data_IF_809123829975
#
_entry.id   IF_809123829975
#
_cell.length_a   1.000
_cell.length_b   1.000
_cell.length_c   1.000
_cell.angle_alpha   90.00
_cell.angle_beta   90.00
_cell.angle_gamma   90.00
#
_symmetry.space_group_name_H-M   'P 1'
#
loop_
_entity.id
_entity.type
_entity.pdbx_description
1 polymer ?
#
# COMPACT_ATOMS: atom_id res chain seq x y z
N UNK A 1 5.18 2.81 -16.63
CA UNK A 1 3.81 2.42 -15.97
C UNK A 1 4.32 1.97 -14.70
N UNK A 2 4.34 1.67 -13.34
CA UNK A 2 4.23 0.62 -12.75
C UNK A 2 3.24 -0.33 -12.70
N UNK A 3 4.06 -1.54 -12.43
CA UNK A 3 3.17 -2.92 -12.40
C UNK A 3 2.40 -3.26 -11.59
N UNK A 4 1.18 -4.21 -11.66
CA UNK A 4 0.88 -4.43 -10.40
C UNK A 4 1.61 -5.05 -9.05
N UNK A 5 2.78 -5.48 -9.57
CA UNK A 5 3.82 -5.56 -8.86
C UNK A 5 4.57 -4.93 -8.05
N UNK A 6 4.99 -3.73 -8.80
CA UNK A 6 5.03 -2.51 -7.59
C UNK A 6 4.42 -2.47 -6.08
N UNK A 7 3.17 -1.77 -6.66
CA UNK A 7 2.24 -1.65 -5.65
C UNK A 7 2.21 -2.83 -4.68
N UNK A 8 2.15 -4.04 -4.65
CA UNK A 8 2.42 -4.98 -4.07
C UNK A 8 3.20 -5.18 -3.52
N UNK A 9 4.71 -4.88 -3.61
CA UNK A 9 6.20 -4.53 -3.05
C UNK A 9 5.73 -3.26 -2.14
N UNK A 10 5.57 -2.06 -2.37
CA UNK A 10 4.92 -0.71 -1.33
C UNK A 10 3.78 -1.28 -0.80
N UNK A 11 3.27 -2.33 -0.80
CA UNK A 11 2.47 -2.55 0.56
C UNK A 11 2.93 -3.56 0.89
N UNK A 12 3.56 -4.58 0.77
CA UNK A 12 4.61 -5.33 1.69
C UNK A 12 5.74 -4.17 2.80
N UNK A 13 6.34 -3.46 1.85
CA UNK A 13 7.20 -2.60 2.81
C UNK A 13 6.12 -1.90 4.13
N UNK A 14 4.99 -1.10 3.28
CA UNK A 14 4.55 -0.21 4.45
C UNK A 14 4.08 -1.27 5.88
N UNK A 15 3.30 -2.28 5.04
CA UNK A 15 2.99 -3.18 6.33
C UNK A 15 4.22 -3.73 6.76
N UNK A 16 5.15 -3.99 7.25
CA UNK A 16 6.33 -4.07 7.34
C UNK A 16 6.89 -2.85 8.59
N UNK A 17 6.48 -1.92 7.76
CA UNK A 17 7.38 -0.24 8.39
C UNK A 17 6.16 -0.26 9.98
N UNK A 18 4.42 -0.66 9.68
CA UNK A 18 3.64 -0.27 10.51
C UNK A 18 4.34 -1.85 11.88
N UNK A 19 4.53 -2.70 11.55
CA UNK A 19 4.85 -3.96 12.39
C UNK A 19 6.00 -3.64 13.36
N UNK A 20 7.05 -2.98 12.78
CA UNK A 20 8.78 -2.60 13.26
C UNK A 20 7.95 -0.85 14.41
N UNK A 21 7.74 -1.48 15.72
CA UNK A 21 7.45 -0.30 16.66
C UNK A 21 8.58 1.03 16.86
N UNK A 22 9.01 1.05 15.61
CA UNK A 22 9.69 2.35 15.43
C UNK A 22 9.04 3.20 14.76
N UNK A 23 7.88 3.60 14.82
CA UNK A 23 6.93 4.76 14.24
C UNK A 23 6.63 5.25 15.32
N UNK A 24 6.66 7.02 15.57
CA UNK A 24 5.70 7.74 16.46
C UNK A 24 4.54 7.50 15.77
N UNK A 25 3.51 7.65 16.84
CA UNK A 25 1.48 8.12 16.55
C UNK A 25 1.67 8.80 15.07
N UNK A 26 2.40 9.83 14.95
CA UNK A 26 2.03 10.86 13.55
C UNK A 26 2.68 10.06 12.51
N UNK A 27 3.76 9.14 12.27
CA UNK A 27 4.54 8.31 11.44
C UNK A 27 3.87 7.59 11.00
N UNK A 28 2.97 6.49 12.43
CA UNK A 28 1.52 5.01 11.69
C UNK A 28 0.74 5.68 11.23
N UNK A 29 0.13 6.95 11.66
CA UNK A 29 -1.12 7.66 11.04
C UNK A 29 -1.05 7.81 9.59
N UNK A 30 0.69 8.60 9.03
CA UNK A 30 0.66 8.56 7.61
C UNK A 30 1.14 7.46 6.65
N UNK A 31 1.94 6.54 7.58
CA UNK A 31 2.10 4.94 7.12
C UNK A 31 0.66 4.27 6.52
N UNK A 32 -0.01 4.13 7.37
CA UNK A 32 -1.09 4.31 7.57
C UNK A 32 -2.24 4.22 6.27
N UNK A 33 -2.20 5.62 6.32
CA UNK A 33 -2.75 6.71 5.20
C UNK A 33 -2.71 6.25 3.79
N UNK A 34 -0.88 6.14 3.32
CA UNK A 34 0.06 5.47 2.65
C UNK A 34 -0.58 4.38 1.98
N UNK A 35 -0.28 3.41 2.76
CA UNK A 35 -1.08 1.80 2.95
C UNK A 35 -2.39 1.80 2.20
N UNK A 36 -2.89 2.32 3.13
CA UNK A 36 -4.55 2.79 2.29
C UNK A 36 -4.91 3.00 1.05
N UNK A 37 -3.87 3.64 0.53
CA UNK A 37 -4.45 4.48 -0.82
C UNK A 37 -3.50 3.12 -1.62
N UNK A 38 -2.59 2.62 -0.94
CA UNK A 38 -2.05 1.55 -2.21
C UNK A 38 -2.93 0.75 -2.25
N UNK A 39 -3.38 -0.25 -1.32
CA UNK A 39 -4.49 -1.30 -1.26
C UNK A 39 -6.15 -0.57 -2.09
N UNK A 40 -6.02 0.61 -2.06
CA UNK A 40 -7.13 0.67 -3.31
C UNK A 40 -6.78 1.27 -4.69
N UNK A 41 -5.64 1.35 -4.74
CA UNK A 41 -5.08 1.49 -6.46
C UNK A 41 -5.03 0.30 -6.45
N UNK A 42 -4.33 -0.92 -5.73
CA UNK A 42 -4.77 -2.02 -6.48
C UNK A 42 -5.68 -2.97 -7.19
N UNK A 43 -6.53 -2.35 -6.01
CA UNK A 43 -7.48 -2.95 -5.99
C UNK A 43 -8.46 -2.08 -7.39
N UNK A 44 -7.79 -0.82 -7.29
CA UNK A 44 -8.81 -0.49 -8.98
C UNK A 44 -7.78 -1.17 -10.02
N UNK A 45 -6.39 -1.54 -10.29
CA UNK A 45 -6.36 -1.80 -11.53
C UNK A 45 -6.50 -3.26 -11.36
N UNK A 46 -6.63 -4.45 -10.07
CA UNK A 46 -7.22 -5.58 -10.54
C UNK A 46 -8.72 -5.28 -11.18
N UNK A 47 -9.66 -4.48 -10.41
CA UNK A 47 -11.03 -4.34 -11.06
C UNK A 47 -10.86 -3.98 -12.89
N UNK A 48 -10.02 -3.36 -13.34
CA UNK A 48 -9.32 -2.46 -14.69
C UNK A 48 -9.02 -4.21 -15.60
N UNK A 49 -8.61 -4.65 -14.89
CA UNK A 49 -7.92 -5.86 -15.68
C UNK A 49 -8.95 -7.31 -15.49
N UNK A 50 -10.22 -7.51 -14.53
CA UNK A 50 -10.52 -8.53 -14.66
C UNK A 50 -12.23 -7.94 -15.40
N UNK A 51 -12.02 -6.53 -15.59
CA UNK A 51 -13.27 -6.20 -16.28
C UNK A 51 -13.19 -5.30 -17.77
N UNK A 52 -11.87 -5.90 -18.40
CA UNK A 52 -11.53 -6.07 -20.00
C UNK A 52 -11.22 -7.50 -20.18
#
# INVERSE_FOLDING_TARGET
MEDIRDIYAEIAELRAELTHCILTRKERRGTQLRLDQAIAEAERRLRKAEGA
#
